data_IF_482508213018
#
_entry.id   IF_482508213018
#
_cell.length_a   1.000
_cell.length_b   1.000
_cell.length_c   1.000
_cell.angle_alpha   90.00
_cell.angle_beta   90.00
_cell.angle_gamma   90.00
#
_symmetry.space_group_name_H-M   'P 1'
#
loop_
_entity.id
_entity.type
_entity.pdbx_description
1 polymer ?
#
# COMPACT_ATOMS: atom_id res chain seq x y z
N UNK A 1 3.14 0.55 15.37
CA UNK A 1 3.88 1.56 16.37
C UNK A 1 2.71 2.04 17.17
N UNK A 2 2.83 1.92 18.25
CA UNK A 2 1.69 2.43 19.54
C UNK A 2 2.13 3.66 19.70
N UNK A 3 1.23 4.65 19.74
CA UNK A 3 1.87 6.02 19.97
C UNK A 3 0.37 5.74 21.28
N UNK A 4 0.58 6.56 22.83
CA UNK A 4 -0.35 6.71 23.58
C UNK A 4 0.38 7.49 25.09
N UNK A 5 -0.93 8.51 25.41
CA UNK A 5 -0.35 9.13 26.62
C UNK A 5 -0.65 8.57 28.13
N UNK A 6 -1.82 7.21 27.56
CA UNK A 6 -2.21 6.70 28.64
C UNK A 6 -1.59 5.51 29.03
N UNK A 7 -0.79 5.68 30.50
CA UNK A 7 -0.20 4.57 31.12
C UNK A 7 -0.22 3.38 31.39
N UNK A 8 -1.49 2.91 31.60
CA UNK A 8 -2.07 1.52 31.36
C UNK A 8 -1.83 0.84 30.43
N UNK A 9 -2.06 1.87 29.09
CA UNK A 9 -2.21 1.05 27.70
C UNK A 9 -0.76 0.97 27.48
N UNK A 10 0.09 1.61 27.83
CA UNK A 10 2.13 2.09 27.65
C UNK A 10 2.14 0.33 27.89
N UNK A 11 1.64 0.40 29.38
CA UNK A 11 2.70 -0.56 30.53
C UNK A 11 2.44 -2.03 29.77
N UNK A 12 1.13 -2.41 29.42
CA UNK A 12 0.38 -3.37 28.97
C UNK A 12 1.17 -3.72 27.79
N UNK A 13 1.43 -2.98 26.56
CA UNK A 13 1.56 -2.82 25.60
C UNK A 13 3.28 -3.40 25.55
N UNK A 14 4.21 -2.54 26.31
CA UNK A 14 5.56 -2.64 26.78
C UNK A 14 5.23 -3.96 27.53
N UNK A 15 4.95 -4.76 28.19
CA UNK A 15 4.47 -6.43 28.71
C UNK A 15 4.35 -7.42 27.36
N UNK A 16 3.24 -6.73 26.66
CA UNK A 16 3.02 -7.85 25.59
C UNK A 16 4.32 -8.19 24.62
N UNK A 17 4.98 -6.94 24.19
CA UNK A 17 6.27 -6.91 23.79
C UNK A 17 6.87 -7.45 23.98
N UNK A 18 7.52 -7.81 25.25
CA UNK A 18 8.56 -8.77 25.88
C UNK A 18 8.13 -9.49 26.56
N UNK A 19 7.05 -10.44 26.18
CA UNK A 19 7.67 -12.44 26.35
C UNK A 19 5.98 -11.78 27.72
N UNK A 20 5.11 -11.24 27.80
CA UNK A 20 4.53 -10.80 29.20
C UNK A 20 5.15 -10.77 30.51
N UNK A 21 6.40 -9.97 30.54
CA UNK A 21 7.07 -9.45 31.76
C UNK A 21 6.63 -7.98 32.15
N UNK A 22 7.15 -8.14 33.68
CA UNK A 22 6.62 -6.15 33.72
C UNK A 22 7.59 -5.80 33.66
N UNK A 23 6.94 -4.55 33.22
CA UNK A 23 7.71 -2.87 33.37
C UNK A 23 8.91 -2.86 34.30
N UNK A 24 10.12 -2.44 34.44
CA UNK A 24 11.02 -2.42 35.40
C UNK A 24 11.44 -3.51 36.65
N UNK A 25 11.59 -4.84 36.20
CA UNK A 25 12.15 -5.45 36.96
C UNK A 25 13.29 -5.24 36.15
N UNK A 26 14.52 -5.24 36.97
CA UNK A 26 15.87 -5.54 36.56
C UNK A 26 15.89 -7.05 35.95
N UNK A 27 16.84 -7.04 35.28
CA UNK A 27 17.31 -8.13 34.65
C UNK A 27 18.14 -8.58 35.37
N UNK A 28 18.00 -9.75 37.13
CA UNK A 28 18.49 -10.22 37.73
C UNK A 28 18.11 -11.60 36.84
N UNK A 29 19.33 -12.63 36.20
CA UNK A 29 18.70 -14.00 35.97
C UNK A 29 17.78 -14.75 36.66
N UNK A 30 17.73 -14.63 37.62
CA UNK A 30 16.57 -15.69 38.53
C UNK A 30 15.24 -14.91 38.03
N UNK A 31 14.95 -13.68 37.86
CA UNK A 31 13.71 -13.06 37.72
C UNK A 31 13.42 -12.93 35.86
N UNK A 32 14.28 -13.03 35.38
CA UNK A 32 14.55 -12.98 34.04
C UNK A 32 13.35 -14.21 32.88
N UNK A 33 12.91 -14.77 34.21
CA UNK A 33 11.90 -16.07 33.26
C UNK A 33 10.60 -16.27 33.90
N UNK A 34 10.34 -14.84 34.66
CA UNK A 34 8.74 -14.47 35.53
C UNK A 34 8.17 -14.10 34.48
N UNK A 35 6.98 -13.60 34.14
CA UNK A 35 6.15 -13.54 33.13
C UNK A 35 4.74 -13.60 34.03
N UNK A 36 4.01 -12.21 33.93
CA UNK A 36 2.97 -12.05 34.72
C UNK A 36 2.02 -12.07 33.90
N UNK A 37 1.91 -12.32 32.18
CA UNK A 37 0.62 -12.32 31.24
C UNK A 37 1.25 -13.22 30.35
N UNK A 38 0.82 -13.63 29.42
CA UNK A 38 1.10 -13.82 27.84
C UNK A 38 1.68 -12.92 26.97
N UNK A 39 2.90 -12.79 26.33
CA UNK A 39 3.16 -12.11 25.15
C UNK A 39 3.77 -12.38 24.43
N UNK A 40 4.16 -11.40 23.84
CA UNK A 40 4.78 -11.99 22.29
C UNK A 40 6.60 -11.59 22.31
N UNK A 41 7.36 -11.79 21.24
CA UNK A 41 8.52 -11.54 21.00
C UNK A 41 8.33 -10.25 19.80
N UNK A 42 7.83 -9.30 20.02
CA UNK A 42 7.60 -7.78 19.38
C UNK A 42 8.75 -6.73 19.61
N UNK A 43 9.75 -7.64 20.11
CA UNK A 43 10.93 -7.00 20.12
C UNK A 43 12.01 -5.87 18.81
N UNK A 44 12.11 -4.65 18.87
CA UNK A 44 12.65 -4.26 17.52
C UNK A 44 14.15 -4.56 18.06
N UNK A 45 15.17 -4.81 17.31
CA UNK A 45 16.35 -5.00 16.69
C UNK A 45 16.78 -4.15 16.83
N UNK A 46 18.51 -4.16 17.01
CA UNK A 46 18.94 -2.73 16.53
C UNK A 46 19.20 -2.97 14.73
N UNK A 47 19.44 -3.92 14.60
CA UNK A 47 19.62 -4.73 12.89
C UNK A 47 18.57 -4.16 12.04
N UNK A 48 17.62 -4.07 12.48
CA UNK A 48 15.85 -3.59 11.99
C UNK A 48 15.98 -1.86 12.01
N UNK A 49 16.42 -1.67 12.92
CA UNK A 49 16.65 -0.03 13.33
C UNK A 49 17.56 0.31 12.33
N UNK A 50 18.79 -0.31 12.00
CA UNK A 50 19.92 0.16 11.18
C UNK A 50 19.40 0.23 9.70
N UNK A 51 18.52 -0.76 9.14
CA UNK A 51 18.10 -0.72 8.07
C UNK A 51 16.63 0.72 7.97
N UNK A 52 15.98 0.47 9.10
CA UNK A 52 14.99 1.42 9.16
C UNK A 52 15.65 2.81 8.85
N UNK A 53 16.52 3.53 9.78
CA UNK A 53 17.04 4.69 10.16
C UNK A 53 17.71 4.48 8.13
N UNK A 54 18.12 4.00 7.26
CA UNK A 54 18.54 3.69 6.09
C UNK A 54 17.71 3.88 5.26
N UNK A 55 16.31 3.21 5.46
CA UNK A 55 15.59 3.70 4.49
C UNK A 55 14.86 5.00 4.86
N UNK A 56 14.24 5.81 5.95
CA UNK A 56 14.31 7.17 6.43
C UNK A 56 14.83 7.97 5.57
N UNK A 57 16.08 8.07 5.93
CA UNK A 57 17.19 8.55 4.86
C UNK A 57 16.95 9.04 3.30
N UNK A 58 15.91 8.25 2.91
CA UNK A 58 15.62 7.60 1.57
C UNK A 58 14.36 8.64 1.38
N UNK A 59 13.36 8.76 2.34
CA UNK A 59 12.04 8.47 2.09
C UNK A 59 11.43 9.89 1.43
N UNK A 60 12.05 11.24 1.71
CA UNK A 60 11.71 12.02 0.87
C UNK A 60 11.75 12.13 -0.51
N UNK A 61 12.90 11.83 -0.64
CA UNK A 61 13.46 11.21 -2.33
C UNK A 61 12.19 10.36 -2.65
N UNK A 62 11.90 9.91 -2.18
CA UNK A 62 10.88 8.55 -2.66
C UNK A 62 9.39 9.17 -2.83
N UNK A 63 9.11 9.87 -2.10
CA UNK A 63 7.72 10.69 -1.60
C UNK A 63 7.84 11.44 -3.28
N UNK A 64 8.93 12.10 -3.27
CA UNK A 64 8.77 13.53 -4.23
C UNK A 64 8.69 12.22 -5.89
N UNK A 65 9.22 11.68 -6.24
CA UNK A 65 9.40 10.44 -6.89
C UNK A 65 8.07 9.99 -7.65
N UNK A 66 7.03 9.41 -6.02
CA UNK A 66 5.72 9.14 -6.37
C UNK A 66 5.30 10.19 -7.21
N UNK A 67 4.87 11.15 -5.64
CA UNK A 67 4.01 12.29 -6.29
C UNK A 67 4.53 13.03 -8.09
N UNK A 68 5.78 12.82 -7.96
CA UNK A 68 5.95 13.13 -9.85
C UNK A 68 5.41 12.29 -10.74
N UNK A 69 5.71 10.98 -10.19
CA UNK A 69 5.42 9.62 -11.35
C UNK A 69 3.95 9.65 -11.79
N UNK A 70 2.76 9.56 -10.42
CA UNK A 70 1.64 10.03 -10.07
C UNK A 70 0.96 11.51 -11.27
N UNK A 71 1.82 12.47 -11.02
CA UNK A 71 1.67 13.63 -12.25
C UNK A 71 2.17 13.16 -13.51
N UNK A 72 2.46 12.75 -13.72
CA UNK A 72 3.27 12.24 -15.18
C UNK A 72 1.78 11.04 -15.84
N UNK A 73 1.79 10.52 -14.65
CA UNK A 73 0.25 9.27 -15.52
C UNK A 73 -0.60 9.98 -16.06
N UNK A 74 -1.42 11.13 -14.99
CA UNK A 74 -2.03 11.85 -15.22
C UNK A 74 -2.12 12.86 -15.99
N UNK A 75 -1.46 13.60 -16.43
CA UNK A 75 -0.81 14.48 -17.42
C UNK A 75 -1.33 13.41 -18.40
N UNK A 76 -0.36 12.25 -19.12
CA UNK A 76 -0.18 11.80 -19.61
C UNK A 76 -1.89 10.67 -20.31
N UNK A 77 -2.25 10.34 -19.84
CA UNK A 77 -3.65 9.20 -19.83
C UNK A 77 -4.90 10.36 -19.34
N UNK A 78 -4.99 11.58 -18.60
CA UNK A 78 -6.13 11.94 -18.19
C UNK A 78 -7.86 12.35 -19.63
N UNK A 79 -6.56 12.62 -20.59
CA UNK A 79 -7.61 12.67 -21.45
C UNK A 79 -7.95 11.47 -22.15
N UNK A 80 -7.31 10.30 -21.93
CA UNK A 80 -7.66 8.80 -22.51
C UNK A 80 -9.54 8.46 -22.41
N UNK A 81 -10.55 8.79 -23.35
CA UNK A 81 -11.66 8.22 -23.02
C UNK A 81 -11.71 6.68 -22.73
N UNK A 82 -12.30 6.64 -21.07
CA UNK A 82 -12.43 5.25 -20.50
C UNK A 82 -11.64 4.84 -19.66
N UNK A 83 -10.49 5.91 -19.44
CA UNK A 83 -9.66 5.56 -17.86
C UNK A 83 -10.31 6.93 -17.26
N UNK A 84 -10.30 6.80 -15.61
CA UNK A 84 -10.66 7.81 -14.86
C UNK A 84 -9.60 7.43 -13.96
N UNK A 85 -8.90 8.81 -13.00
CA UNK A 85 -8.41 9.10 -12.21
C UNK A 85 -9.27 9.42 -10.75
N UNK A 86 -8.47 8.90 -9.94
CA UNK A 86 -9.31 9.63 -8.39
C UNK A 86 -8.35 10.80 -8.11
N UNK A 87 -9.32 11.93 -8.41
CA UNK A 87 -9.09 13.14 -7.53
C UNK A 87 -8.24 12.51 -5.98
N UNK A 88 -6.64 13.14 -6.59
CA UNK A 88 -5.59 13.22 -5.52
C UNK A 88 -5.21 14.69 -4.92
N UNK A 89 -5.36 14.47 -3.66
CA UNK A 89 -4.02 16.33 -3.22
C UNK A 89 -3.07 15.63 -2.96
N UNK A 90 -2.05 15.75 -3.60
CA UNK A 90 -0.60 15.33 -3.10
C UNK A 90 0.32 16.13 -2.49
N UNK A 91 -0.06 17.41 -1.85
CA UNK A 91 0.15 18.09 -0.50
C UNK A 91 0.57 17.15 0.65
N UNK A 92 -0.95 16.57 0.57
CA UNK A 92 -1.23 15.35 1.81
C UNK A 92 -1.47 14.11 1.29
N UNK A 93 -1.02 13.07 0.54
CA UNK A 93 -1.11 12.52 0.21
C UNK A 93 0.30 11.53 -0.37
N UNK A 94 0.83 10.52 -0.76
CA UNK A 94 1.78 9.99 -1.24
C UNK A 94 1.16 8.99 -2.01
N UNK A 95 1.09 8.58 -3.53
CA UNK A 95 0.04 7.51 -3.95
C UNK A 95 1.54 6.14 -3.72
N UNK A 96 0.75 5.10 -3.23
CA UNK A 96 1.88 3.82 -3.19
C UNK A 96 1.76 3.39 -4.79
N UNK A 97 0.18 2.84 -4.72
CA UNK A 97 -0.01 2.60 -6.69
C UNK A 97 -0.32 4.03 -7.55
N UNK A 98 -0.34 3.64 -8.28
CA UNK A 98 -0.80 4.31 -9.26
C UNK A 98 -2.10 3.89 -10.02
N UNK A 99 -3.18 4.22 -9.67
CA UNK A 99 -4.68 3.57 -9.73
C UNK A 99 -5.20 4.18 -11.15
N UNK A 100 -5.86 3.56 -11.89
CA UNK A 100 -6.74 3.89 -12.78
C UNK A 100 -8.06 2.75 -12.99
N UNK A 101 -9.26 3.37 -13.32
CA UNK A 101 -10.04 2.95 -13.20
C UNK A 101 -10.59 2.98 -14.42
N UNK A 102 -11.05 2.07 -15.40
CA UNK A 102 -12.07 1.83 -16.39
C UNK A 102 -13.41 1.89 -16.22
N UNK A 103 -14.12 1.62 -17.35
CA UNK A 103 -15.52 1.78 -17.61
C UNK A 103 -15.89 0.54 -16.96
N UNK A 104 -15.58 -0.59 -17.15
CA UNK A 104 -15.70 -1.90 -17.09
C UNK A 104 -14.44 -2.86 -16.93
N UNK A 105 -14.84 -3.86 -15.83
CA UNK A 105 -14.04 -4.92 -15.65
C UNK A 105 -13.95 -6.49 -16.51
N UNK A 106 -14.59 -5.72 -17.74
CA UNK A 106 -14.87 -6.46 -19.22
C UNK A 106 -13.00 -5.86 -19.81
N UNK A 107 -13.24 -4.52 -20.25
CA UNK A 107 -12.82 -3.35 -20.45
C UNK A 107 -10.97 -3.45 -19.56
N UNK A 108 -11.40 -3.72 -18.47
CA UNK A 108 -9.72 -3.60 -17.67
C UNK A 108 -9.16 -5.10 -17.91
N UNK A 109 -9.94 -6.34 -18.05
CA UNK A 109 -9.55 -7.66 -18.64
C UNK A 109 -8.89 -7.66 -19.86
N UNK A 110 -9.13 -6.64 -21.18
CA UNK A 110 -8.42 -6.77 -22.08
C UNK A 110 -7.50 -5.47 -22.09
N UNK A 111 -7.52 -4.80 -21.43
CA UNK A 111 -6.48 -4.12 -21.11
C UNK A 111 -5.06 -4.47 -20.94
N UNK A 112 -5.38 -5.45 -19.39
CA UNK A 112 -4.24 -6.17 -18.99
C UNK A 112 -3.74 -7.35 -20.24
N UNK A 113 -4.78 -8.04 -20.63
CA UNK A 113 -3.94 -8.94 -21.84
C UNK A 113 -3.21 -8.25 -22.65
N UNK A 114 -3.80 -7.53 -23.27
CA UNK A 114 -3.35 -6.25 -24.15
C UNK A 114 -1.63 -5.68 -23.54
N UNK A 115 -1.05 -5.42 -22.32
CA UNK A 115 -0.19 -4.64 -21.55
C UNK A 115 0.90 -5.70 -21.66
N UNK A 116 0.25 -7.16 -21.08
CA UNK A 116 0.77 -8.51 -21.27
C UNK A 116 1.75 -8.95 -22.16
N UNK A 117 1.22 -8.77 -23.23
CA UNK A 117 1.61 -8.77 -24.63
C UNK A 117 2.69 -8.15 -25.02
N UNK A 118 2.59 -6.71 -24.04
CA UNK A 118 3.86 -5.76 -24.25
C UNK A 118 4.51 -5.69 -23.47
N UNK A 119 4.51 -6.71 -22.43
CA UNK A 119 5.69 -7.26 -21.03
C UNK A 119 5.76 -5.67 -20.50
N UNK A 120 4.61 -5.41 -20.22
CA UNK A 120 4.25 -4.48 -18.68
C UNK A 120 3.11 -4.93 -17.92
N UNK A 121 3.71 -4.97 -16.54
CA UNK A 121 3.11 -5.70 -15.68
C UNK A 121 2.17 -4.85 -14.93
N UNK A 122 0.69 -5.57 -15.25
CA UNK A 122 -0.14 -5.04 -14.23
C UNK A 122 -0.32 -5.62 -12.93
N UNK A 123 -1.22 -4.80 -12.17
CA UNK A 123 -1.90 -5.72 -11.01
C UNK A 123 -3.16 -5.36 -10.98
N UNK A 124 -4.08 -6.02 -10.71
CA UNK A 124 -5.88 -6.07 -10.56
C UNK A 124 -6.23 -5.15 -8.58
N UNK A 125 -7.08 -4.43 -8.90
CA UNK A 125 -7.45 -4.23 -7.46
C UNK A 125 -7.73 -5.12 -6.33
N UNK A 126 -7.35 -4.92 -5.09
CA UNK A 126 -7.75 -6.10 -4.57
C UNK A 126 -9.42 -6.42 -4.25
N UNK A 127 -10.00 -7.42 -4.23
CA UNK A 127 -11.15 -7.65 -3.58
C UNK A 127 -11.57 -7.03 -2.57
N UNK A 128 -13.03 -6.39 -2.58
CA UNK A 128 -13.79 -5.94 -1.35
C UNK A 128 -13.47 -7.02 -0.13
N UNK A 129 -13.33 -6.31 1.18
CA UNK A 129 -13.90 -6.98 2.37
C UNK A 129 -14.55 -7.65 2.30
N UNK A 130 -15.78 -7.44 2.22
CA UNK A 130 -17.20 -7.79 2.38
C UNK A 130 -17.16 -9.26 1.28
N UNK A 131 -16.53 -9.67 0.33
CA UNK A 131 -16.28 -10.77 -0.35
C UNK A 131 -15.33 -11.66 0.03
N UNK A 132 -14.92 -11.18 0.75
CA UNK A 132 -13.84 -12.56 1.17
C UNK A 132 -14.72 -13.31 2.07
N UNK A 133 -14.38 -14.37 2.39
CA UNK A 133 -15.21 -15.76 2.91
C UNK A 133 -15.26 -15.50 4.81
N UNK A 134 -14.58 -14.80 5.40
CA UNK A 134 -14.76 -14.12 6.51
C UNK A 134 -15.51 -13.18 6.93
N UNK A 135 -15.72 -12.06 6.00
CA UNK A 135 -16.54 -11.05 6.07
C UNK A 135 -18.12 -11.22 5.01
N UNK A 136 -18.41 -12.55 4.64
CA UNK A 136 -19.14 -12.37 3.04
C UNK A 136 -20.36 -11.81 3.73
N UNK A 137 -20.78 -10.49 2.68
CA UNK A 137 -21.97 -9.42 2.62
C UNK A 137 -22.67 -9.42 1.07
N UNK A 138 -23.49 -9.00 0.96
CA UNK A 138 -23.66 -8.45 -0.35
C UNK A 138 -23.21 -7.42 -1.02
N UNK A 139 -23.10 -7.32 -2.27
CA UNK A 139 -22.20 -6.34 -3.47
C UNK A 139 -22.95 -5.17 -2.88
N UNK A 140 -24.83 -5.08 -2.44
CA UNK A 140 -26.11 -4.23 -2.77
C UNK A 140 -25.67 -3.00 -1.45
N UNK A 141 -25.16 -3.69 -0.45
CA UNK A 141 -24.43 -2.66 0.52
C UNK A 141 -23.66 -1.86 0.39
N UNK A 142 -22.24 -2.37 -0.58
CA UNK A 142 -20.91 -1.82 -0.93
C UNK A 142 -20.89 -1.72 -2.12
N UNK A 143 -21.89 -1.27 -3.00
CA UNK A 143 -21.78 -0.58 -4.34
C UNK A 143 -20.41 0.23 -4.63
N UNK A 144 -19.85 1.02 -3.86
CA UNK A 144 -19.02 2.05 -4.63
C UNK A 144 -17.54 1.17 -4.46
N UNK A 145 -17.54 0.52 -2.90
CA UNK A 145 -16.32 -0.70 -3.02
C UNK A 145 -16.37 -2.08 -4.27
N UNK A 146 -17.33 -2.26 -4.61
CA UNK A 146 -17.43 -3.33 -5.81
C UNK A 146 -17.18 -2.56 -6.73
N UNK A 147 -17.77 -1.65 -7.39
CA UNK A 147 -17.42 -0.97 -8.38
C UNK A 147 -15.95 -1.09 -8.55
N UNK A 148 -15.25 0.15 -7.66
CA UNK A 148 -13.86 0.46 -7.66
C UNK A 148 -12.84 -0.62 -7.87
N UNK A 149 -13.48 -1.90 -7.13
CA UNK A 149 -12.26 -3.12 -6.99
C UNK A 149 -12.53 -3.45 -8.50
N UNK A 150 -14.01 -4.00 -9.08
CA UNK A 150 -14.15 -4.96 -10.48
C UNK A 150 -13.75 -3.95 -11.56
N UNK A 151 -13.02 -2.47 -11.29
CA UNK A 151 -12.96 -1.92 -12.85
C UNK A 151 -11.55 -1.34 -12.04
N UNK A 152 -10.77 -1.05 -11.34
CA UNK A 152 -9.24 -0.49 -10.91
C UNK A 152 -8.68 -1.65 -11.21
N UNK A 153 -7.30 -1.03 -11.81
CA UNK A 153 -5.97 -1.39 -12.37
C UNK A 153 -5.20 -0.82 -11.44
N UNK A 154 -4.10 -1.00 -10.95
CA UNK A 154 -2.68 -0.51 -10.64
C UNK A 154 -1.68 -0.39 -12.07
N UNK A 155 -1.16 0.84 -12.56
CA UNK A 155 -0.29 0.75 -13.27
C UNK A 155 1.59 0.39 -13.18
N UNK A 156 2.10 0.53 -13.16
CA UNK A 156 3.67 -0.02 -13.07
C UNK A 156 4.30 1.30 -12.38
N UNK A 157 4.42 1.08 -10.73
CA UNK A 157 4.77 2.18 -9.83
C UNK A 157 6.06 1.88 -9.26
N UNK A 158 7.56 1.44 -9.68
CA UNK A 158 8.38 0.78 -9.19
C UNK A 158 8.98 2.81 -8.63
N UNK A 159 9.55 2.77 -7.64
CA UNK A 159 10.79 4.30 -7.79
C UNK A 159 11.93 4.07 -8.80
N UNK A 160 12.46 2.83 -9.33
CA UNK A 160 13.34 2.68 -10.47
C UNK A 160 13.12 3.15 -11.81
N UNK A 161 11.09 3.20 -11.66
CA UNK A 161 10.98 3.77 -13.23
C UNK A 161 11.54 5.05 -13.83
N UNK A 162 11.92 5.50 -15.03
CA UNK A 162 12.38 5.96 -15.66
C UNK A 162 11.28 6.93 -16.39
N UNK A 163 11.52 8.11 -16.61
CA UNK A 163 10.28 8.85 -17.41
C UNK A 163 10.59 8.51 -18.79
N UNK A 164 11.33 7.64 -19.15
CA UNK A 164 10.67 7.38 -20.79
C UNK A 164 9.71 6.23 -20.65
N UNK A 165 10.43 4.96 -19.62
CA UNK A 165 9.30 4.15 -19.31
C UNK A 165 8.08 4.27 -19.48
N UNK A 166 7.95 5.38 -18.55
CA UNK A 166 6.43 5.91 -17.87
C UNK A 166 5.59 6.47 -19.39
N UNK A 167 6.43 6.92 -20.29
CA UNK A 167 6.04 7.63 -21.33
C UNK A 167 5.93 6.32 -22.17
N UNK A 168 6.40 5.35 -22.57
CA UNK A 168 6.31 4.14 -23.23
C UNK A 168 4.95 3.35 -23.00
N UNK A 169 4.83 3.14 -21.33
CA UNK A 169 3.85 2.41 -20.82
C UNK A 169 2.50 3.45 -21.13
N UNK A 170 2.56 4.57 -21.12
CA UNK A 170 1.55 5.40 -21.28
C UNK A 170 0.80 5.62 -23.01
N UNK A 171 1.88 5.57 -23.35
CA UNK A 171 1.65 5.45 -25.26
C UNK A 171 0.95 4.07 -25.69
N UNK A 172 1.29 2.84 -24.57
CA UNK A 172 0.84 1.34 -25.01
C UNK A 172 -0.74 1.84 -24.46
N UNK A 173 -0.98 2.21 -23.71
CA UNK A 173 -2.66 2.23 -23.16
C UNK A 173 -3.17 3.27 -24.06
N UNK A 174 -2.64 4.21 -24.84
CA UNK A 174 -3.30 5.28 -25.58
C UNK A 174 -3.17 4.57 -26.76
N UNK A 175 -2.30 3.71 -27.45
CA UNK A 175 -3.04 2.66 -28.62
C UNK A 175 -4.06 1.85 -28.63
N UNK A 176 -4.33 1.36 -26.63
CA UNK A 176 -5.34 0.28 -26.81
C UNK A 176 -6.67 1.08 -26.97
N UNK A 177 -6.63 2.54 -26.51
CA UNK A 177 -8.05 2.78 -26.69
C UNK A 177 -8.61 3.93 -27.97
N UNK A 178 -7.28 3.57 -28.94
CA UNK A 178 -7.69 4.13 -30.18
C UNK A 178 -8.73 3.13 -30.79
#
# INVERSE_FOLDING_TARGET
>A
MIVTNDKQIYERAMALKDFGREIGVKKQMEKSFSHSTIGYNFKFTEFQAAVGIAQMRKLEKRILKKRSMFRKYVDLLSNVKGIEFLKTNLKNVTPWMIDIFLKSSVKRTQLIKYLEKKQIGTRIYYPPIHRLKPYRDTDQEYKQASSFSDRGLWLPSSVTLTDKQIVIICNQIKQFFK
#
